data_IF_817933760470
#
_entry.id   IF_817933760470
#
_cell.length_a   1.000
_cell.length_b   1.000
_cell.length_c   1.000
_cell.angle_alpha   90.00
_cell.angle_beta   90.00
_cell.angle_gamma   90.00
#
_symmetry.space_group_name_H-M   'P 1'
#
loop_
_entity.id
_entity.type
_entity.pdbx_description
1 polymer ?
#
# COMPACT_ATOMS: atom_id res chain seq x y z
N UNK A 1 -8.86 -51.98 -65.33
CA UNK A 1 -7.53 -51.95 -64.55
C UNK A 1 -7.24 -51.30 -62.81
N UNK A 2 -7.25 -52.35 -61.74
CA UNK A 2 -6.66 -52.15 -60.60
C UNK A 2 -7.36 -51.28 -59.69
N UNK A 3 -8.58 -51.79 -58.71
CA UNK A 3 -8.39 -52.44 -57.64
C UNK A 3 -7.18 -51.88 -56.70
N UNK A 4 -7.71 -52.62 -55.52
CA UNK A 4 -7.30 -52.67 -54.10
C UNK A 4 -6.71 -51.12 -52.80
N UNK A 5 -7.68 -51.47 -51.92
CA UNK A 5 -8.00 -52.46 -50.32
C UNK A 5 -8.01 -52.03 -49.61
N UNK A 6 -8.82 -52.02 -48.74
CA UNK A 6 -9.13 -52.09 -47.11
C UNK A 6 -7.98 -51.47 -45.50
N UNK A 7 -8.89 -51.18 -44.53
CA UNK A 7 -7.67 -51.55 -43.30
C UNK A 7 -7.46 -50.38 -42.37
N UNK A 8 -7.98 -49.86 -41.34
CA UNK A 8 -7.89 -50.36 -39.75
C UNK A 8 -8.62 -49.03 -39.18
N UNK A 9 -9.80 -49.85 -38.33
CA UNK A 9 -9.89 -49.83 -36.84
C UNK A 9 -8.74 -50.00 -35.84
N UNK A 10 -9.09 -48.55 -34.77
CA UNK A 10 -8.84 -49.02 -33.13
C UNK A 10 -9.56 -47.95 -32.67
N UNK A 11 -11.00 -47.64 -32.15
CA UNK A 11 -10.90 -47.64 -30.17
C UNK A 11 -9.90 -46.97 -29.24
N UNK A 12 -10.76 -46.76 -28.68
CA UNK A 12 -10.33 -45.57 -27.37
C UNK A 12 -11.57 -44.74 -26.54
N UNK A 13 -11.98 -45.85 -25.60
CA UNK A 13 -12.69 -45.28 -24.15
C UNK A 13 -13.02 -43.85 -24.18
N UNK A 14 -14.33 -43.91 -24.07
CA UNK A 14 -15.29 -43.74 -22.78
C UNK A 14 -14.71 -43.15 -21.78
N UNK A 15 -15.76 -42.17 -21.03
CA UNK A 15 -15.47 -42.58 -19.87
C UNK A 15 -15.46 -40.59 -19.15
N UNK A 16 -16.13 -39.80 -18.85
CA UNK A 16 -16.68 -38.97 -18.13
C UNK A 16 -18.03 -38.41 -17.49
N UNK A 17 -18.71 -39.29 -16.54
CA UNK A 17 -19.58 -39.29 -16.00
C UNK A 17 -19.11 -39.12 -14.12
N UNK A 18 -18.75 -38.54 -13.54
CA UNK A 18 -19.97 -38.14 -12.38
C UNK A 18 -19.59 -39.17 -11.27
N UNK A 19 -19.20 -37.98 -10.17
CA UNK A 19 -19.53 -38.85 -8.58
C UNK A 19 -18.25 -38.79 -7.65
N UNK A 20 -18.51 -38.01 -6.70
CA UNK A 20 -17.97 -38.04 -5.41
C UNK A 20 -16.97 -37.29 -4.79
N UNK A 21 -17.31 -36.35 -3.98
CA UNK A 21 -16.99 -36.26 -2.70
C UNK A 21 -17.23 -34.98 -2.03
N UNK A 22 -18.59 -34.85 -1.14
CA UNK A 22 -18.82 -35.08 -0.10
C UNK A 22 -17.64 -34.23 0.84
N UNK A 23 -18.49 -33.19 1.48
CA UNK A 23 -18.63 -32.40 2.83
C UNK A 23 -17.14 -32.35 3.66
N UNK A 24 -17.05 -31.24 3.88
CA UNK A 24 -17.29 -30.64 5.35
C UNK A 24 -17.32 -28.86 5.64
N UNK A 25 -18.20 -28.91 6.57
CA UNK A 25 -18.47 -27.84 7.28
C UNK A 25 -17.41 -27.51 8.31
N UNK A 26 -16.70 -26.45 8.59
CA UNK A 26 -16.09 -26.29 9.79
C UNK A 26 -16.31 -25.14 10.16
N UNK A 27 -17.93 -24.73 10.92
CA UNK A 27 -17.54 -23.52 11.71
C UNK A 27 -16.68 -23.42 13.17
N UNK A 28 -15.84 -22.62 13.17
CA UNK A 28 -14.83 -22.67 14.81
C UNK A 28 -15.20 -21.85 15.30
N UNK A 29 -16.11 -21.30 16.28
CA UNK A 29 -16.17 -20.50 17.39
C UNK A 29 -15.24 -20.22 17.98
N UNK A 30 -14.93 -18.99 18.24
CA UNK A 30 -13.86 -18.09 19.36
C UNK A 30 -14.69 -18.29 20.90
N UNK A 31 -13.91 -18.84 21.59
CA UNK A 31 -14.39 -19.09 23.24
C UNK A 31 -13.10 -18.05 23.88
N UNK A 32 -13.87 -17.22 24.57
CA UNK A 32 -13.37 -16.34 25.77
C UNK A 32 -13.31 -16.96 26.50
N UNK A 33 -12.00 -17.68 27.58
CA UNK A 33 -12.35 -17.91 28.71
C UNK A 33 -11.81 -16.90 30.14
N UNK A 34 -12.36 -15.74 30.71
CA UNK A 34 -12.41 -15.11 31.62
C UNK A 34 -11.98 -16.04 33.12
N UNK A 35 -10.92 -15.80 33.80
CA UNK A 35 -10.25 -16.52 34.52
C UNK A 35 -10.94 -15.33 35.84
N UNK A 36 -11.87 -15.09 36.69
CA UNK A 36 -11.63 -15.01 37.85
C UNK A 36 -11.03 -14.87 39.32
N UNK A 37 -10.10 -14.55 39.57
CA UNK A 37 -9.70 -15.51 40.81
C UNK A 37 -9.96 -14.71 41.93
N UNK A 38 -10.82 -14.94 43.22
CA UNK A 38 -10.99 -14.55 44.38
C UNK A 38 -10.18 -15.17 45.24
N UNK A 39 -10.11 -14.56 46.49
CA UNK A 39 -9.12 -15.06 47.64
C UNK A 39 -9.23 -13.55 48.88
N UNK A 40 -9.78 -14.13 49.78
CA UNK A 40 -10.20 -14.17 50.83
C UNK A 40 -8.94 -13.64 51.87
N UNK A 41 -9.64 -12.92 52.90
CA UNK A 41 -8.94 -12.63 54.16
C UNK A 41 -9.03 -13.41 54.94
N UNK A 42 -8.52 -12.75 56.29
CA UNK A 42 -8.73 -13.17 57.18
C UNK A 42 -8.33 -11.88 58.11
N UNK A 43 -8.87 -11.61 59.15
CA UNK A 43 -9.74 -10.77 60.31
C UNK A 43 -8.26 -11.16 61.39
N UNK A 44 -8.62 -9.47 62.29
CA UNK A 44 -8.63 -9.81 63.77
C UNK A 44 -7.30 -8.81 64.13
N UNK A 45 -6.95 -8.07 64.90
CA UNK A 45 -7.81 -7.43 66.39
C UNK A 45 -7.33 -6.74 67.10
N UNK A 46 -7.55 -5.31 67.35
CA UNK A 46 -7.29 -4.54 68.69
C UNK A 46 -6.48 -3.78 69.03
N UNK A 47 -6.06 -2.87 69.14
CA UNK A 47 -5.62 -2.24 70.67
C UNK A 47 -4.46 -1.01 70.51
N UNK A 48 -4.59 0.32 70.31
CA UNK A 48 -4.09 1.40 71.48
C UNK A 48 -2.61 2.03 71.30
N UNK A 49 -2.54 3.39 71.24
CA UNK A 49 -1.61 4.49 71.80
C UNK A 49 0.07 4.40 70.90
N UNK A 50 -0.47 5.54 70.84
CA UNK A 50 0.72 7.12 70.51
C UNK A 50 2.20 7.21 69.85
N UNK A 51 2.31 7.93 69.48
CA UNK A 51 3.47 9.25 69.07
C UNK A 51 3.95 8.73 67.78
N UNK A 52 3.86 9.89 66.50
CA UNK A 52 4.48 10.23 65.40
C UNK A 52 5.75 11.09 66.28
N UNK A 53 6.92 11.32 65.17
CA UNK A 53 7.21 10.81 63.60
C UNK A 53 8.62 10.48 63.57
N UNK A 54 9.01 9.79 62.55
CA UNK A 54 10.01 9.60 61.67
C UNK A 54 10.30 9.06 60.30
N UNK A 55 10.64 9.62 59.65
CA UNK A 55 11.82 8.36 58.32
C UNK A 55 11.05 7.75 56.90
N UNK A 56 10.66 8.58 56.31
CA UNK A 56 10.19 8.10 55.12
C UNK A 56 11.04 6.87 54.54
N UNK A 57 10.50 5.68 53.41
CA UNK A 57 10.44 4.63 52.46
C UNK A 57 9.42 4.79 52.00
N UNK A 58 9.21 5.23 50.97
CA UNK A 58 8.19 5.10 49.90
C UNK A 58 8.42 4.21 49.12
N UNK A 59 7.49 3.06 49.58
CA UNK A 59 7.75 1.02 48.83
C UNK A 59 7.70 2.23 47.10
N UNK A 60 8.36 1.21 46.26
CA UNK A 60 8.50 1.07 44.80
C UNK A 60 7.27 0.56 44.36
N UNK A 61 5.84 1.08 43.55
CA UNK A 61 5.23 0.86 42.81
C UNK A 61 5.57 0.38 41.29
N UNK A 62 5.62 -0.55 40.99
CA UNK A 62 5.86 -1.61 39.27
C UNK A 62 4.62 -0.84 38.68
N UNK A 63 5.50 0.20 37.83
CA UNK A 63 4.48 0.76 36.53
C UNK A 63 4.85 -0.72 35.99
N UNK A 64 3.96 -1.07 35.59
CA UNK A 64 4.28 -1.65 33.99
C UNK A 64 4.64 -0.94 32.89
N UNK A 65 5.90 -1.20 32.70
CA UNK A 65 6.78 -0.54 31.52
C UNK A 65 6.17 -1.11 30.25
N UNK A 66 4.98 -0.22 29.71
CA UNK A 66 5.07 -0.09 28.62
C UNK A 66 5.97 -0.37 27.50
N UNK A 67 6.60 -1.26 27.03
CA UNK A 67 7.60 -1.70 26.02
C UNK A 67 7.19 -0.24 24.69
N UNK A 68 8.38 0.48 24.42
CA UNK A 68 7.95 1.65 23.28
C UNK A 68 7.74 0.98 22.24
N UNK A 69 7.03 1.63 21.54
CA UNK A 69 6.50 0.80 20.42
C UNK A 69 8.26 0.93 19.28
N UNK A 70 8.23 0.13 19.21
CA UNK A 70 8.86 -0.45 18.33
C UNK A 70 9.42 0.42 16.90
N UNK A 71 9.67 1.47 16.61
CA UNK A 71 10.12 2.30 15.76
C UNK A 71 10.78 1.86 14.79
N UNK A 72 10.81 1.11 13.61
CA UNK A 72 11.38 0.68 12.45
C UNK A 72 12.79 1.58 12.43
N UNK A 73 13.83 1.38 12.28
CA UNK A 73 14.99 2.32 11.81
C UNK A 73 14.91 3.36 9.96
N UNK A 74 14.72 4.30 10.42
CA UNK A 74 14.38 5.67 9.22
C UNK A 74 15.46 5.08 7.73
N UNK A 75 14.71 4.78 6.60
CA UNK A 75 15.62 4.60 5.66
C UNK A 75 15.17 5.80 4.59
N UNK A 76 15.99 5.28 3.65
CA UNK A 76 16.51 6.66 2.67
C UNK A 76 16.23 5.80 1.60
N UNK A 77 15.66 6.56 0.88
CA UNK A 77 14.78 6.30 -0.82
C UNK A 77 16.79 6.67 -1.64
N UNK A 78 17.34 5.21 -2.19
CA UNK A 78 18.02 5.39 -3.27
C UNK A 78 17.79 5.41 -4.75
N UNK A 79 17.93 6.79 -5.54
CA UNK A 79 17.27 6.67 -6.60
C UNK A 79 18.26 6.22 -7.71
N UNK A 80 17.66 5.19 -8.93
CA UNK A 80 18.62 4.57 -9.67
C UNK A 80 19.26 5.67 -10.14
N UNK A 81 20.47 4.82 -10.53
CA UNK A 81 21.18 6.29 -11.64
C UNK A 81 20.56 6.97 -12.83
N UNK A 82 20.44 8.17 -12.83
CA UNK A 82 19.16 8.88 -13.79
C UNK A 82 19.90 8.26 -15.35
N UNK A 83 18.40 7.90 -16.26
CA UNK A 83 18.01 7.92 -16.96
C UNK A 83 17.49 9.34 -17.48
N UNK A 84 16.36 9.03 -18.89
CA UNK A 84 16.24 10.42 -19.24
C UNK A 84 15.29 11.24 -17.73
N UNK A 85 15.67 12.50 -17.87
CA UNK A 85 14.23 13.25 -16.31
C UNK A 85 13.14 12.42 -16.82
N UNK A 86 12.53 12.13 -15.86
CA UNK A 86 11.26 11.84 -15.74
C UNK A 86 10.22 13.50 -15.78
N UNK A 87 8.87 12.96 -15.63
CA UNK A 87 8.17 13.76 -16.25
C UNK A 87 6.64 14.45 -14.88
N UNK A 88 7.34 14.88 -13.84
CA UNK A 88 7.11 15.02 -12.41
C UNK A 88 5.51 15.94 -12.64
N UNK A 89 4.61 16.64 -13.30
CA UNK A 89 4.22 17.46 -12.97
C UNK A 89 2.92 17.63 -11.57
N UNK A 90 2.95 18.63 -10.54
CA UNK A 90 2.07 19.28 -9.82
C UNK A 90 1.18 19.45 -10.07
N UNK A 91 0.04 18.89 -9.27
CA UNK A 91 -1.10 19.61 -10.06
C UNK A 91 -1.56 21.21 -9.72
N UNK A 92 -1.05 21.99 -10.11
CA UNK A 92 -0.86 23.25 -9.80
C UNK A 92 -1.93 24.03 -11.02
N UNK A 93 -3.00 24.80 -11.05
CA UNK A 93 -4.04 24.92 -11.23
C UNK A 93 -3.59 26.19 -12.48
N UNK A 94 -3.72 25.97 -13.78
CA UNK A 94 -3.93 26.95 -14.68
C UNK A 94 -5.07 27.23 -15.43
N UNK A 95 -5.33 28.43 -14.47
CA UNK A 95 -7.14 28.50 -14.47
C UNK A 95 -7.49 29.40 -13.41
N UNK A 96 -8.94 30.46 -13.60
CA UNK A 96 -8.98 30.89 -12.56
C UNK A 96 -9.96 30.35 -11.68
N UNK A 97 -10.26 30.72 -10.57
CA UNK A 97 -11.41 30.40 -9.36
C UNK A 97 -10.70 29.67 -8.30
N UNK A 98 -10.54 29.34 -7.55
CA UNK A 98 -9.95 28.43 -6.54
C UNK A 98 -11.14 27.89 -5.36
N UNK A 99 -11.53 26.37 -6.10
CA UNK A 99 -12.76 25.82 -5.45
C UNK A 99 -12.24 24.37 -5.97
N UNK A 100 -11.28 24.22 -6.26
CA UNK A 100 -11.35 22.47 -6.48
C UNK A 100 -9.99 21.98 -5.64
N UNK A 101 -10.19 20.67 -4.97
CA UNK A 101 -9.30 20.34 -4.05
C UNK A 101 -7.93 20.25 -4.81
N UNK A 102 -6.95 20.00 -3.71
CA UNK A 102 -5.58 20.01 -4.41
C UNK A 102 -5.02 18.49 -4.54
N UNK A 103 -5.00 18.19 -5.27
CA UNK A 103 -4.63 16.57 -6.08
C UNK A 103 -2.54 16.98 -6.21
N UNK A 104 -2.12 15.47 -5.97
CA UNK A 104 -0.83 15.56 -5.94
C UNK A 104 -0.33 13.63 -6.71
N UNK A 105 0.69 13.93 -7.24
CA UNK A 105 0.84 12.46 -7.73
C UNK A 105 2.16 12.06 -6.61
N UNK A 106 1.66 11.15 -5.49
CA UNK A 106 3.00 10.40 -4.73
C UNK A 106 4.39 9.98 -5.73
N UNK A 107 5.10 10.71 -6.42
CA UNK A 107 6.21 9.98 -7.39
C UNK A 107 7.52 11.08 -7.41
N UNK A 108 8.72 10.54 -7.63
CA UNK A 108 9.45 11.25 -7.95
C UNK A 108 9.73 12.05 -9.13
N UNK A 109 10.20 13.10 -8.96
CA UNK A 109 10.55 14.02 -10.52
C UNK A 109 11.21 12.85 -11.78
N UNK A 110 11.77 11.85 -11.56
CA UNK A 110 11.93 10.77 -12.53
C UNK A 110 11.55 9.20 -12.41
N UNK A 111 11.54 8.82 -13.25
CA UNK A 111 10.52 7.68 -13.53
C UNK A 111 10.95 6.51 -12.68
N UNK A 112 9.69 6.06 -11.97
CA UNK A 112 9.67 5.54 -10.83
C UNK A 112 9.59 3.89 -11.48
N UNK A 113 10.24 2.94 -10.16
CA UNK A 113 10.54 1.35 -10.28
C UNK A 113 10.01 1.03 -9.53
N UNK A 114 9.02 -0.28 -10.25
CA UNK A 114 8.43 -1.06 -9.80
C UNK A 114 8.79 -2.44 -9.76
N UNK A 115 8.76 -3.75 -9.19
CA UNK A 115 9.15 -4.68 -9.04
C UNK A 115 7.81 -5.73 -9.50
N UNK A 116 6.59 -5.35 -8.73
CA UNK A 116 5.12 -5.60 -9.57
C UNK A 116 4.44 -5.11 -11.09
N UNK A 117 4.28 -6.65 -11.58
CA UNK A 117 3.44 -6.66 -12.58
C UNK A 117 2.33 -5.90 -12.51
N UNK A 118 2.08 -5.99 -11.45
CA UNK A 118 0.49 -4.83 -11.03
C UNK A 118 0.70 -4.20 -9.96
N UNK A 119 1.33 -2.98 -10.39
CA UNK A 119 1.81 -2.33 -9.13
C UNK A 119 0.73 -1.16 -8.47
N UNK A 120 0.75 -0.62 -7.82
CA UNK A 120 0.10 0.12 -7.25
C UNK A 120 0.16 1.70 -7.05
N UNK A 121 -0.59 2.42 -7.83
CA UNK A 121 -0.54 4.09 -7.60
C UNK A 121 -0.72 4.75 -6.88
N UNK A 122 0.01 5.67 -5.99
CA UNK A 122 -0.66 6.48 -5.05
C UNK A 122 -0.67 8.09 -5.39
N UNK A 123 -1.64 8.95 -4.90
CA UNK A 123 -1.97 10.24 -5.10
C UNK A 123 -2.53 11.16 -3.96
N UNK A 124 -2.97 11.79 -3.59
CA UNK A 124 -3.20 13.09 -2.36
C UNK A 124 -4.53 13.66 -2.87
N UNK A 125 -5.26 13.58 -2.24
CA UNK A 125 -6.63 14.40 -2.39
C UNK A 125 -6.73 15.46 -1.12
N UNK A 126 -6.53 16.94 -1.33
CA UNK A 126 -6.97 17.83 -0.07
C UNK A 126 -8.43 17.37 0.93
N UNK A 127 -9.29 17.25 -0.05
CA UNK A 127 -10.51 17.40 0.38
C UNK A 127 -11.86 16.71 -0.42
N UNK A 128 -13.19 16.17 0.33
CA UNK A 128 -14.38 15.57 -0.62
C UNK A 128 -14.52 16.16 -1.91
N UNK A 129 -14.82 15.86 -3.01
CA UNK A 129 -15.13 16.27 -4.37
C UNK A 129 -16.29 15.77 -4.71
N UNK A 130 -17.44 16.48 -5.64
CA UNK A 130 -18.73 16.33 -6.66
C UNK A 130 -17.96 15.59 -7.92
N UNK A 131 -16.92 16.30 -8.63
CA UNK A 131 -16.09 16.57 -9.35
C UNK A 131 -15.46 14.87 -10.39
N UNK A 132 -15.96 14.84 -11.03
CA UNK A 132 -15.01 13.10 -11.74
C UNK A 132 -13.65 13.14 -11.84
N UNK A 133 -13.36 11.79 -11.07
CA UNK A 133 -11.77 11.44 -11.22
C UNK A 133 -11.61 10.44 -12.28
N UNK A 134 -11.12 10.59 -12.97
CA UNK A 134 -10.41 9.62 -13.86
C UNK A 134 -8.90 9.14 -13.74
N UNK A 135 -8.79 7.88 -13.58
CA UNK A 135 -7.39 7.73 -13.83
C UNK A 135 -6.65 7.35 -15.32
N UNK A 136 -5.56 7.35 -15.90
CA UNK A 136 -5.81 6.91 -17.05
C UNK A 136 -4.07 6.41 -17.01
N UNK A 137 -4.06 5.10 -17.81
CA UNK A 137 -2.49 4.54 -18.01
C UNK A 137 -2.55 4.70 -19.19
N UNK A 138 -0.86 5.30 -19.83
CA UNK A 138 -0.60 5.05 -21.04
C UNK A 138 0.44 4.80 -21.56
N UNK A 139 1.14 3.80 -22.55
CA UNK A 139 2.47 3.08 -22.64
C UNK A 139 2.16 3.83 -24.33
N UNK A 140 3.96 4.51 -24.61
CA UNK A 140 4.60 4.39 -25.54
C UNK A 140 4.32 3.31 -26.81
N UNK A 141 4.15 2.49 -26.58
CA UNK A 141 3.86 1.28 -27.73
C UNK A 141 2.46 1.37 -28.27
N UNK A 142 1.63 2.04 -27.67
CA UNK A 142 0.00 1.86 -28.13
C UNK A 142 -0.71 3.19 -27.88
N UNK A 143 -1.21 3.39 -29.72
CA UNK A 143 -1.78 4.80 -29.36
C UNK A 143 -2.86 5.20 -28.14
N UNK A 144 -3.72 4.54 -27.73
CA UNK A 144 -4.77 3.57 -26.67
C UNK A 144 -4.38 3.56 -25.78
N UNK A 145 -4.74 4.28 -24.72
CA UNK A 145 -4.67 4.01 -22.97
C UNK A 145 -4.64 2.47 -22.53
N UNK A 146 -3.82 1.92 -22.53
CA UNK A 146 -3.74 1.01 -21.53
C UNK A 146 -4.81 0.38 -20.43
N UNK A 147 -5.43 1.65 -19.66
CA UNK A 147 -6.64 1.57 -18.79
C UNK A 147 -6.69 3.11 -18.62
N UNK A 148 -7.89 3.33 -18.94
CA UNK A 148 -8.73 4.19 -18.47
C UNK A 148 -10.21 4.14 -17.79
N UNK A 149 -9.77 4.65 -16.23
CA UNK A 149 -10.98 4.17 -15.78
C UNK A 149 -11.39 5.43 -15.02
N UNK A 150 -13.11 5.77 -14.50
CA UNK A 150 -13.09 6.47 -13.41
C UNK A 150 -13.08 6.22 -11.68
N UNK A 151 -12.72 7.18 -10.70
CA UNK A 151 -12.28 6.58 -9.67
C UNK A 151 -13.37 6.99 -9.13
N UNK A 152 -14.12 6.49 -8.03
CA UNK A 152 -14.68 7.13 -6.75
C UNK A 152 -14.09 7.48 -5.59
N UNK A 153 -13.43 8.78 -5.75
CA UNK A 153 -12.49 9.33 -4.17
C UNK A 153 -13.53 9.10 -2.95
N UNK A 154 -13.75 8.72 -1.80
CA UNK A 154 -14.73 8.69 -1.08
C UNK A 154 -14.62 9.87 0.13
N UNK A 155 -12.96 9.91 0.47
CA UNK A 155 -12.63 10.77 1.80
C UNK A 155 -11.33 11.37 1.12
N UNK A 156 -10.82 12.41 1.59
CA UNK A 156 -9.73 13.23 2.00
C UNK A 156 -8.54 12.17 2.16
N UNK A 157 -7.18 12.47 1.62
CA UNK A 157 -6.08 12.08 2.10
C UNK A 157 -5.10 11.01 0.60
N UNK A 158 -4.56 10.59 1.23
CA UNK A 158 -3.78 9.26 0.01
C UNK A 158 -4.37 8.44 -0.78
N UNK A 159 -4.61 8.09 -1.40
CA UNK A 159 -6.05 7.50 -2.66
C UNK A 159 -4.69 5.98 -3.15
N UNK A 160 -5.69 5.16 -3.53
CA UNK A 160 -4.59 3.86 -4.09
C UNK A 160 -5.77 3.72 -4.89
N UNK A 161 -4.70 3.52 -6.31
CA UNK A 161 -4.81 2.55 -7.48
C UNK A 161 -4.05 1.39 -7.84
N UNK A 162 -4.86 0.09 -7.53
CA UNK A 162 -4.20 -1.25 -7.84
C UNK A 162 -4.31 -1.96 -9.13
N UNK A 163 -3.41 -1.87 -9.89
CA UNK A 163 -3.96 -2.48 -11.08
C UNK A 163 -4.20 -4.23 -11.26
N UNK A 164 -4.13 -4.95 -9.94
CA UNK A 164 -4.23 -6.30 -10.25
C UNK A 164 -6.58 -6.14 -10.28
N UNK A 165 -6.58 -5.24 -9.52
CA UNK A 165 -8.08 -4.65 -9.77
C UNK A 165 -8.63 -4.72 -11.20
N UNK A 166 -8.04 -4.45 -11.65
CA UNK A 166 -8.17 -4.43 -13.53
C UNK A 166 -7.69 -5.42 -14.10
N UNK A 167 -7.11 -6.38 -13.56
CA UNK A 167 -6.45 -6.82 -14.75
C UNK A 167 -5.35 -6.63 -15.47
N UNK A 168 -5.06 -5.50 -15.39
CA UNK A 168 -3.58 -4.75 -16.32
C UNK A 168 -2.66 -5.00 -15.44
N UNK A 169 -1.65 -5.74 -16.79
CA UNK A 169 0.26 -6.15 -16.42
C UNK A 169 1.15 -5.22 -16.88
N UNK A 170 1.89 -4.70 -16.48
CA UNK A 170 3.43 -3.84 -16.93
C UNK A 170 3.85 -4.88 -17.85
N UNK A 171 4.65 -4.60 -18.91
CA UNK A 171 5.42 -5.25 -19.52
C UNK A 171 7.11 -4.98 -19.14
N UNK A 172 7.70 -5.79 -18.57
CA UNK A 172 9.09 -5.90 -18.12
C UNK A 172 9.89 -4.41 -19.17
N UNK A 173 10.27 -4.07 -18.58
CA UNK A 173 11.34 -3.03 -19.97
C UNK A 173 10.56 -1.80 -19.95
N UNK A 174 9.04 -1.58 -20.37
CA UNK A 174 8.61 -0.89 -20.83
C UNK A 174 8.28 0.36 -19.63
N UNK A 175 8.44 1.74 -20.15
CA UNK A 175 7.72 2.66 -19.39
C UNK A 175 6.50 3.01 -19.72
N UNK A 176 5.75 3.17 -18.42
CA UNK A 176 4.31 3.62 -18.77
C UNK A 176 3.90 5.15 -18.09
N UNK A 177 3.36 6.07 -18.64
CA UNK A 177 3.22 6.72 -18.01
C UNK A 177 1.43 7.48 -17.69
N UNK A 178 1.19 7.71 -16.25
CA UNK A 178 -0.10 7.80 -15.33
C UNK A 178 -0.46 8.90 -15.14
N UNK A 179 -1.57 9.47 -15.08
CA UNK A 179 -2.72 10.64 -15.13
C UNK A 179 -3.36 10.23 -13.75
N UNK A 180 -4.03 11.38 -13.19
CA UNK A 180 -5.07 11.77 -12.21
C UNK A 180 -5.33 12.93 -13.27
N UNK A 181 -6.73 12.88 -13.45
CA UNK A 181 -7.68 14.08 -14.10
C UNK A 181 -8.83 14.38 -13.02
N UNK A 182 -8.67 15.43 -11.94
CA UNK A 182 -9.53 16.06 -11.51
C UNK A 182 -10.75 16.64 -12.24
N UNK A 183 -11.60 16.55 -12.66
CA UNK A 183 -12.52 17.03 -14.31
C UNK A 183 -14.38 17.67 -13.22
N UNK A 184 -13.91 19.16 -13.37
CA UNK A 184 -15.20 19.82 -12.52
C UNK A 184 -16.29 20.09 -14.06
N UNK A 185 -15.84 20.05 -14.75
CA UNK A 185 -16.99 19.97 -15.97
C UNK A 185 -16.36 19.05 -17.28
N UNK A 186 -16.98 18.23 -17.50
CA UNK A 186 -16.53 17.21 -18.75
C UNK A 186 -17.01 17.61 -20.12
N UNK A 187 -17.50 18.37 -20.38
CA UNK A 187 -17.61 19.53 -21.50
C UNK A 187 -16.21 20.46 -21.50
N UNK A 188 -15.75 20.88 -20.19
CA UNK A 188 -14.67 21.72 -20.44
C UNK A 188 -13.60 21.41 -19.96
N UNK A 189 -12.98 20.86 -20.48
CA UNK A 189 -11.65 19.79 -19.94
C UNK A 189 -10.48 20.36 -19.79
N UNK A 190 -10.61 21.86 -20.21
CA UNK A 190 -9.00 22.53 -20.33
C UNK A 190 -9.52 23.13 -18.83
N UNK A 191 -10.22 23.14 -17.91
CA UNK A 191 -10.82 23.28 -16.20
C UNK A 191 -10.09 22.30 -15.81
N UNK A 192 -9.31 20.58 -16.26
CA UNK A 192 -9.19 19.88 -15.31
C UNK A 192 -7.91 20.41 -14.29
N UNK A 193 -7.90 19.88 -13.15
CA UNK A 193 -6.31 19.80 -12.81
C UNK A 193 -5.70 18.29 -12.87
N UNK A 194 -4.59 18.35 -13.60
CA UNK A 194 -4.27 17.08 -13.27
C UNK A 194 -2.85 16.73 -13.28
N UNK A 195 -2.68 15.34 -12.61
CA UNK A 195 -1.17 14.96 -11.91
C UNK A 195 -1.16 13.97 -12.90
N UNK A 196 0.52 13.79 -12.50
CA UNK A 196 1.15 12.31 -13.66
C UNK A 196 2.32 11.96 -12.80
N UNK A 197 2.59 10.79 -13.36
CA UNK A 197 3.72 10.04 -13.16
C UNK A 197 4.48 9.04 -13.96
N UNK A 198 5.43 8.60 -13.61
CA UNK A 198 6.02 7.63 -15.12
C UNK A 198 6.39 6.62 -14.01
N UNK A 199 6.14 5.27 -14.49
CA UNK A 199 6.23 3.80 -13.76
C UNK A 199 6.97 3.11 -15.05
N UNK A 200 8.29 2.42 -14.46
CA UNK A 200 8.69 0.97 -14.96
C UNK A 200 8.47 -0.04 -14.19
N UNK A 201 8.15 -1.24 -15.07
CA UNK A 201 8.44 -2.59 -14.34
C UNK A 201 9.65 -3.33 -14.61
N UNK A 202 10.54 -3.53 -13.49
CA UNK A 202 11.32 -4.01 -13.58
C UNK A 202 11.39 -5.39 -13.25
N UNK A 203 12.60 -6.63 -13.45
CA UNK A 203 12.52 -7.75 -12.91
C UNK A 203 13.11 -7.48 -11.32
N UNK A 204 13.01 -8.71 -10.97
CA UNK A 204 13.67 -9.02 -9.55
C UNK A 204 14.72 -9.95 -9.73
N UNK A 205 16.16 -9.09 -9.44
CA UNK A 205 17.42 -9.87 -9.29
C UNK A 205 17.29 -10.98 -8.02
N UNK A 206 17.93 -11.72 -7.98
CA UNK A 206 18.36 -12.94 -7.12
C UNK A 206 18.71 -12.21 -6.08
N UNK A 207 19.51 -11.26 -5.21
CA UNK A 207 20.07 -10.67 -4.47
C UNK A 207 18.81 -9.50 -3.65
N UNK A 208 17.78 -9.58 -4.84
CA UNK A 208 16.81 -8.35 -4.05
C UNK A 208 15.91 -9.71 -3.71
N UNK A 209 15.85 -10.69 -4.20
CA UNK A 209 14.85 -11.30 -4.23
C UNK A 209 15.07 -12.47 -2.47
N UNK A 210 16.34 -12.83 -2.24
CA UNK A 210 17.17 -12.95 -0.99
C UNK A 210 16.44 -11.89 -0.05
N UNK A 211 17.30 -10.63 -0.30
CA UNK A 211 16.57 -9.29 0.76
C UNK A 211 15.36 -9.58 1.03
N UNK A 212 14.48 -9.54 0.58
CA UNK A 212 12.65 -9.46 0.40
C UNK A 212 12.51 -10.76 1.68
N UNK A 213 12.96 -12.12 1.03
CA UNK A 213 12.68 -13.06 2.10
C UNK A 213 13.25 -12.94 3.36
N UNK A 214 14.35 -12.54 3.48
CA UNK A 214 15.17 -12.32 4.66
C UNK A 214 14.85 -11.24 5.90
N UNK A 215 13.72 -10.22 5.32
CA UNK A 215 13.89 -8.94 5.68
C UNK A 215 12.63 -8.45 6.58
N UNK A 216 11.00 -9.66 6.31
CA UNK A 216 10.19 -10.23 6.76
C UNK A 216 9.54 -8.40 6.04
N UNK A 217 7.93 -8.35 6.43
CA UNK A 217 6.99 -7.35 5.77
C UNK A 217 7.57 -5.69 6.66
N UNK A 218 8.05 -5.88 7.99
CA UNK A 218 8.30 -4.44 8.08
C UNK A 218 9.60 -3.97 7.94
N UNK A 219 10.17 -4.60 7.03
CA UNK A 219 11.79 -4.31 6.65
C UNK A 219 11.46 -3.81 5.18
N UNK A 220 10.26 -4.37 4.18
CA UNK A 220 10.45 -4.35 2.71
C UNK A 220 10.51 -2.91 2.18
N UNK A 221 9.92 -1.82 3.16
CA UNK A 221 10.05 -0.24 2.20
C UNK A 221 11.40 0.08 2.53
N UNK A 222 12.02 0.10 3.51
CA UNK A 222 13.58 -0.11 3.45
C UNK A 222 14.17 -0.82 2.70
N UNK A 223 13.84 -1.89 2.40
CA UNK A 223 14.97 -2.88 1.36
C UNK A 223 14.46 -2.27 -0.47
N UNK A 224 12.84 -2.06 -0.64
CA UNK A 224 13.05 -1.61 -1.83
C UNK A 224 13.23 0.17 -2.03
N UNK A 225 13.03 1.09 -1.38
CA UNK A 225 13.80 2.45 -1.05
C UNK A 225 14.89 2.02 -1.37
N UNK A 226 16.29 1.45 -0.55
CA UNK A 226 17.64 1.12 -0.88
C UNK A 226 17.74 1.05 -2.20
N UNK A 227 17.23 0.73 -3.13
CA UNK A 227 17.20 -0.03 -4.54
C UNK A 227 16.27 0.71 -4.96
N UNK A 228 15.94 1.51 -4.76
CA UNK A 228 14.85 2.71 -6.02
C UNK A 228 14.30 2.37 -6.64
N UNK A 229 13.41 1.23 -5.83
CA UNK A 229 12.08 0.47 -6.32
C UNK A 229 11.02 1.19 -5.44
N UNK A 230 10.10 2.69 -6.34
CA UNK A 230 9.77 3.27 -5.31
C UNK A 230 8.73 3.29 -4.95
N UNK A 231 7.57 2.40 -6.02
CA UNK A 231 6.59 1.80 -6.12
C UNK A 231 6.15 0.76 -4.92
N UNK A 232 7.04 0.11 -4.97
CA UNK A 232 6.75 -0.84 -3.83
C UNK A 232 7.48 -0.53 -2.70
N UNK A 233 8.35 0.55 -2.33
CA UNK A 233 8.58 1.02 -1.31
C UNK A 233 7.51 1.70 -0.89
N UNK A 234 6.85 2.80 -1.23
CA UNK A 234 5.41 3.64 -1.19
C UNK A 234 4.01 2.62 -1.36
N UNK A 235 3.98 1.26 -1.51
CA UNK A 235 3.20 0.13 -1.17
C UNK A 235 3.29 -0.31 0.01
N UNK A 236 3.98 -0.63 0.01
CA UNK A 236 4.46 -1.74 1.48
C UNK A 236 4.82 -0.76 2.75
N UNK A 237 5.10 0.65 2.38
CA UNK A 237 4.70 1.63 3.90
C UNK A 237 3.11 1.79 4.06
N UNK A 238 2.42 1.98 2.97
CA UNK A 238 1.30 2.35 2.96
C UNK A 238 0.72 0.92 3.75
N UNK A 239 0.71 -0.20 3.51
CA UNK A 239 0.02 -1.67 3.56
C UNK A 239 0.61 -1.91 5.35
N UNK A 240 1.90 -0.99 5.42
CA UNK A 240 1.68 -1.21 7.16
C UNK A 240 1.12 -0.16 7.98
N UNK A 241 0.91 0.92 7.22
CA UNK A 241 0.33 1.79 7.63
C UNK A 241 -0.85 1.76 8.27
N UNK A 242 -1.92 0.86 7.19
CA UNK A 242 -3.30 0.21 7.38
C UNK A 242 -3.06 -0.45 8.30
N UNK A 243 -2.10 -1.06 8.41
CA UNK A 243 -2.18 -2.28 9.46
C UNK A 243 -2.11 -1.39 11.07
N UNK A 244 -1.50 -0.59 11.04
CA UNK A 244 -1.23 0.03 12.35
C UNK A 244 -1.23 1.33 11.95
N UNK A 245 -2.57 2.00 11.69
CA UNK A 245 -2.35 3.62 11.85
C UNK A 245 -2.53 4.66 12.75
N UNK A 246 -2.43 3.90 14.01
CA UNK A 246 -2.12 4.44 14.97
C UNK A 246 -0.06 5.01 15.00
N UNK A 247 0.57 4.21 14.38
CA UNK A 247 1.66 4.06 14.39
C UNK A 247 2.86 5.24 13.51
N UNK A 248 2.99 6.06 14.39
CA UNK A 248 3.51 7.65 14.32
C UNK A 248 4.88 7.84 13.76
N UNK A 249 5.64 6.63 14.01
CA UNK A 249 7.04 6.20 13.13
C UNK A 249 6.83 5.58 12.10
N UNK A 250 5.71 5.23 11.03
CA UNK A 250 5.56 5.22 9.88
C UNK A 250 4.96 6.25 9.70
N UNK A 251 3.78 6.80 9.59
CA UNK A 251 3.40 8.09 9.51
C UNK A 251 4.77 9.24 9.60
N UNK A 252 5.54 9.31 10.28
CA UNK A 252 6.85 10.11 10.20
C UNK A 252 7.81 9.89 8.79
N UNK A 253 7.89 8.36 9.00
CA UNK A 253 8.71 7.62 7.68
C UNK A 253 8.11 7.68 6.72
N UNK A 254 7.03 7.39 6.39
CA UNK A 254 6.35 7.91 5.26
C UNK A 254 6.98 9.55 4.53
N UNK A 255 6.44 10.41 5.44
CA UNK A 255 6.69 12.49 5.59
C UNK A 255 8.03 12.31 4.89
N UNK A 256 9.01 11.52 5.57
CA UNK A 256 10.57 11.43 5.25
C UNK A 256 10.46 10.99 3.83
N UNK A 257 10.00 9.87 3.34
CA UNK A 257 10.06 9.00 1.93
C UNK A 257 9.85 10.26 1.03
N UNK A 258 8.44 10.73 1.03
CA UNK A 258 7.88 12.25 0.35
C UNK A 258 8.83 13.11 -0.12
N UNK A 259 9.60 13.61 1.07
CA UNK A 259 10.50 14.81 0.83
C UNK A 259 11.51 14.58 0.38
N UNK A 260 12.24 13.18 0.18
CA UNK A 260 13.20 12.60 -0.10
C UNK A 260 13.11 12.60 -1.78
N UNK A 261 12.04 12.63 -2.51
CA UNK A 261 12.16 12.89 -3.38
C UNK A 261 11.19 14.38 -3.93
N UNK A 262 10.97 15.55 -3.24
CA UNK A 262 11.20 17.08 -3.85
C UNK A 262 9.65 17.18 -4.10
N UNK A 263 8.68 16.03 -2.76
CA UNK A 263 7.62 16.28 -3.11
C UNK A 263 7.24 17.37 -1.31
N UNK A 264 6.40 18.47 -1.57
CA UNK A 264 6.32 19.50 -0.20
C UNK A 264 5.86 18.91 0.59
N UNK A 265 5.72 19.42 1.99
CA UNK A 265 4.96 18.81 3.07
C UNK A 265 3.00 18.57 2.19
N UNK A 266 2.56 18.02 2.61
CA UNK A 266 1.31 17.92 2.01
C UNK A 266 0.08 17.48 3.42
N UNK A 267 -0.42 18.62 3.61
CA UNK A 267 -1.39 18.73 4.71
C UNK A 267 -2.39 17.86 5.20
N UNK A 268 -2.14 16.93 6.74
CA UNK A 268 -2.83 15.92 6.97
C UNK A 268 -2.46 14.53 6.68
N UNK A 269 -0.83 14.59 6.07
CA UNK A 269 -0.08 13.54 6.04
C UNK A 269 0.94 12.90 7.54
N UNK A 270 0.77 13.94 8.02
CA UNK A 270 1.73 13.86 9.55
C UNK A 270 0.74 13.02 10.52
#
# INVERSE_FOLDING_TARGET
MRSSLKKIVEEGTMGIHDGMKTLLVGTGAVLFFSLTAYALEPGGGAGGGKAAPAAQSNGMKETKEQKPASSSPLFVYKPPMRGKPGNRVGGGTRGTGSDLPVIAALVPDHTGLTTRKQPSFFWYLSRTTGSRIEFTLNSEQQERPVLEVKIDAERPGIQRIDLSRYSVSLVPGIEYQWFIALIPDPDQRSKDSVVTGTVKYVGVSEELSTLIAERGREGLPGVYAGRGIWYDALASLEDLIASDPGNRGLAEQRSLLLRQVGLPEIPGLQ
#
